data_IF_141036653747
#
_entry.id   IF_141036653747
#
_cell.length_a   1.000
_cell.length_b   1.000
_cell.length_c   1.000
_cell.angle_alpha   90.00
_cell.angle_beta   90.00
_cell.angle_gamma   90.00
#
_symmetry.space_group_name_H-M   'P 1'
#
loop_
_entity.id
_entity.type
_entity.pdbx_description
1 polymer ?
#
# COMPACT_ATOMS: atom_id res chain seq x y z
N UNK A 1 92.20 4.14 3.61
CA UNK A 1 91.30 4.32 4.87
C UNK A 1 90.02 4.07 3.78
N UNK A 2 89.09 3.32 3.10
CA UNK A 2 87.93 4.00 2.47
C UNK A 2 86.76 2.90 3.26
N UNK A 3 86.06 3.85 3.45
CA UNK A 3 84.47 3.47 4.82
C UNK A 3 83.66 4.11 3.32
N UNK A 4 83.40 2.04 3.49
CA UNK A 4 81.90 2.21 2.37
C UNK A 4 80.69 2.52 3.37
N UNK A 5 79.78 3.32 3.11
CA UNK A 5 78.48 3.98 3.88
C UNK A 5 77.53 2.80 2.84
N UNK A 6 76.96 2.18 3.64
CA UNK A 6 75.47 1.13 3.18
C UNK A 6 74.28 1.69 2.92
N UNK A 7 73.42 2.15 2.30
CA UNK A 7 72.41 2.88 2.13
C UNK A 7 71.28 1.76 2.02
N UNK A 8 70.55 1.62 3.76
CA UNK A 8 69.56 0.35 3.70
C UNK A 8 68.19 1.23 2.87
N UNK A 9 67.60 0.86 1.63
CA UNK A 9 66.51 1.30 1.55
C UNK A 9 65.37 0.99 1.93
N UNK A 10 64.53 1.51 2.89
CA UNK A 10 63.48 0.72 3.03
C UNK A 10 62.63 0.97 1.85
N UNK A 11 61.79 0.20 1.08
CA UNK A 11 60.85 0.46 1.01
C UNK A 11 58.83 0.51 1.59
N UNK A 12 59.03 1.25 1.61
CA UNK A 12 57.07 1.17 2.38
C UNK A 12 56.15 0.43 1.62
N UNK A 13 55.59 -0.29 1.96
CA UNK A 13 55.09 -1.22 1.65
C UNK A 13 53.30 -0.63 1.94
N UNK A 14 52.56 -0.03 0.58
CA UNK A 14 51.49 0.58 0.90
C UNK A 14 50.49 -0.24 0.27
N UNK A 15 49.90 -0.58 1.63
CA UNK A 15 48.77 -1.85 1.63
C UNK A 15 47.78 -0.83 1.04
N UNK A 16 47.28 -1.02 -0.16
CA UNK A 16 46.44 -0.65 -1.01
C UNK A 16 44.93 -1.70 0.00
N UNK A 17 44.10 -0.37 0.78
CA UNK A 17 42.86 -1.26 1.41
C UNK A 17 41.57 -0.76 0.47
N UNK A 18 41.55 -1.97 -0.36
CA UNK A 18 40.39 -1.96 -0.89
C UNK A 18 39.25 -2.36 -0.45
N UNK A 19 38.57 -0.67 -0.08
CA UNK A 19 36.99 -0.68 -0.01
C UNK A 19 35.99 -1.19 -1.03
N UNK A 20 36.02 -2.41 -0.61
CA UNK A 20 34.66 -3.16 -1.21
C UNK A 20 33.65 -2.53 -0.64
N UNK A 21 32.93 -0.81 -1.68
CA UNK A 21 31.69 -0.55 -1.28
C UNK A 21 30.79 -1.12 -1.82
N UNK A 22 29.96 -2.37 -1.41
CA UNK A 22 28.69 -3.17 -1.61
C UNK A 22 27.83 -2.05 -2.16
N UNK A 23 27.92 -1.58 -3.40
CA UNK A 23 26.24 -1.14 -4.22
C UNK A 23 25.17 -1.57 -3.56
N UNK A 24 24.38 -1.14 -3.18
CA UNK A 24 22.82 -2.04 -2.90
C UNK A 24 22.65 -2.14 -4.29
N UNK A 25 21.81 -3.57 -4.49
CA UNK A 25 21.89 -4.14 -5.64
C UNK A 25 20.30 -2.90 -5.92
N UNK A 26 20.53 -2.09 -6.96
CA UNK A 26 19.33 -0.75 -7.48
C UNK A 26 18.44 -2.28 -7.76
N UNK A 27 17.39 -1.77 -7.47
CA UNK A 27 15.99 -2.33 -8.00
C UNK A 27 16.08 -2.18 -9.77
N UNK A 28 16.12 -3.44 -10.14
CA UNK A 28 16.15 -2.69 -11.74
C UNK A 28 14.48 -2.68 -11.90
N UNK A 29 14.29 -1.32 -12.34
CA UNK A 29 13.33 -1.37 -12.89
C UNK A 29 11.99 -1.66 -12.55
N UNK A 30 11.53 -1.20 -11.29
CA UNK A 30 10.53 -1.10 -10.48
C UNK A 30 8.81 -1.42 -11.76
N UNK A 31 8.10 -2.48 -11.81
CA UNK A 31 7.10 -3.09 -12.44
C UNK A 31 5.66 -3.57 -11.92
N UNK A 32 4.79 -3.54 -12.62
CA UNK A 32 3.67 -4.23 -12.23
C UNK A 32 3.65 -6.06 -12.89
N UNK A 33 4.09 -6.92 -12.26
CA UNK A 33 3.55 -8.23 -12.99
C UNK A 33 2.39 -8.32 -13.59
N UNK A 34 2.02 -8.54 -14.93
CA UNK A 34 0.24 -8.00 -14.77
C UNK A 34 -0.74 -7.40 -14.43
N UNK A 35 -1.81 -6.68 -14.81
CA UNK A 35 -2.94 -5.75 -14.28
C UNK A 35 -3.13 -6.01 -13.10
N UNK A 36 -3.16 -5.28 -11.81
CA UNK A 36 -3.47 -5.15 -10.36
C UNK A 36 -5.57 -5.35 -10.59
N UNK A 37 -5.56 -6.73 -9.66
CA UNK A 37 -7.45 -7.02 -9.89
C UNK A 37 -7.96 -6.13 -8.71
N UNK A 38 -8.97 -5.34 -8.76
CA UNK A 38 -9.42 -5.43 -7.24
C UNK A 38 -10.96 -5.43 -7.25
N UNK A 39 -11.46 -5.88 -6.34
CA UNK A 39 -12.82 -6.43 -5.77
C UNK A 39 -13.39 -5.76 -5.03
N UNK A 40 -14.75 -5.48 -5.02
CA UNK A 40 -15.70 -4.89 -4.23
C UNK A 40 -16.38 -5.54 -3.37
N UNK A 41 -16.44 -5.52 -1.64
CA UNK A 41 -17.43 -6.48 -1.12
C UNK A 41 -18.44 -5.22 -0.26
N UNK A 42 -19.37 -4.87 0.34
CA UNK A 42 -20.17 -4.73 1.22
C UNK A 42 -19.70 -4.62 2.38
N UNK A 43 -19.00 -5.96 3.06
CA UNK A 43 -18.86 -6.24 4.14
C UNK A 43 -17.01 -5.96 4.33
N UNK A 44 -16.13 -6.12 3.83
CA UNK A 44 -14.87 -6.09 3.71
C UNK A 44 -14.37 -4.55 2.81
N UNK A 45 -15.20 -4.02 1.85
CA UNK A 45 -14.58 -2.47 1.28
C UNK A 45 -13.71 -3.17 -0.02
N UNK A 46 -13.31 -2.25 -0.47
CA UNK A 46 -11.80 -2.65 -1.74
C UNK A 46 -10.92 -3.37 -0.99
N UNK A 47 -10.78 -4.11 -2.16
CA UNK A 47 -9.40 -4.79 -2.06
C UNK A 47 -8.59 -5.43 -3.37
N UNK A 48 -7.79 -4.95 -3.57
CA UNK A 48 -6.74 -4.37 -4.98
C UNK A 48 -5.56 -5.63 -4.77
N UNK A 49 -5.49 -6.84 -5.33
CA UNK A 49 -4.31 -7.80 -5.83
C UNK A 49 -3.95 -7.64 -6.64
N UNK A 50 -2.23 -8.08 -6.45
CA UNK A 50 -1.39 -8.10 -7.93
C UNK A 50 -0.12 -8.32 -7.36
N UNK A 51 1.21 -8.48 -8.35
CA UNK A 51 2.57 -8.87 -7.79
C UNK A 51 3.35 -7.73 -8.65
N UNK A 52 4.51 -7.07 -8.06
CA UNK A 52 5.48 -6.14 -8.66
C UNK A 52 6.80 -6.97 -8.24
N UNK A 53 7.24 -6.38 -9.60
CA UNK A 53 8.54 -7.11 -9.58
C UNK A 53 9.98 -6.00 -9.99
N UNK A 54 11.17 -6.04 -9.52
CA UNK A 54 11.82 -4.96 -10.37
C UNK A 54 12.47 -4.04 -9.02
N UNK A 55 11.89 -4.46 -7.69
CA UNK A 55 11.97 -3.87 -6.11
C UNK A 55 13.65 -4.80 -6.04
N UNK A 56 13.98 -3.63 -4.79
CA UNK A 56 14.98 -3.89 -3.76
C UNK A 56 14.69 -4.84 -2.58
N UNK A 57 15.52 -5.14 -2.26
CA UNK A 57 15.49 -6.46 -0.86
C UNK A 57 14.77 -5.44 0.26
N UNK A 58 14.79 -3.99 0.32
CA UNK A 58 14.29 -3.24 1.41
C UNK A 58 12.66 -3.20 1.50
N UNK A 59 12.47 -2.52 2.83
CA UNK A 59 11.04 -2.83 3.29
C UNK A 59 10.02 -2.40 2.43
N UNK A 60 9.28 -2.94 2.00
CA UNK A 60 7.84 -2.23 0.83
C UNK A 60 6.70 -2.02 1.59
N UNK A 61 6.05 -0.97 1.17
CA UNK A 61 4.36 -0.98 1.48
C UNK A 61 3.66 -0.38 0.24
N UNK A 62 2.40 -1.37 0.69
CA UNK A 62 1.50 -1.25 -0.38
C UNK A 62 0.45 -0.44 0.10
N UNK A 63 -0.53 0.15 -0.34
CA UNK A 63 -1.74 0.78 -0.09
C UNK A 63 -2.57 1.25 -0.81
N UNK A 64 -3.75 1.40 -0.47
CA UNK A 64 -4.54 2.65 -1.67
C UNK A 64 -4.97 3.76 -1.03
N UNK A 65 -5.40 4.77 -1.57
CA UNK A 65 -6.24 6.26 -1.69
C UNK A 65 -7.52 6.10 -2.60
N UNK A 66 -8.20 6.89 -2.34
CA UNK A 66 -9.22 7.62 -2.48
C UNK A 66 -9.50 8.76 -2.67
N UNK A 67 -10.11 9.22 -3.63
CA UNK A 67 -10.50 11.10 -3.51
C UNK A 67 -11.39 10.78 -2.21
N UNK A 68 -12.84 9.87 -2.54
CA UNK A 68 -13.65 10.04 -2.16
C UNK A 68 -14.12 8.41 -1.77
N UNK A 69 -15.33 7.90 -0.37
CA UNK A 69 -15.72 6.91 -0.49
C UNK A 69 -16.73 7.08 0.44
N UNK A 70 -17.80 6.70 -0.71
CA UNK A 70 -19.22 6.74 -0.57
C UNK A 70 -20.43 5.23 -0.01
N UNK A 71 -20.63 5.44 1.05
CA UNK A 71 -21.65 4.48 1.53
C UNK A 71 -23.22 4.57 1.81
N UNK A 72 -23.58 3.62 1.29
CA UNK A 72 -25.20 4.05 1.60
C UNK A 72 -25.92 2.89 3.13
N UNK A 73 -26.21 3.90 3.82
CA UNK A 73 -26.51 2.88 4.98
C UNK A 73 -28.14 3.15 5.26
N UNK A 74 -28.66 1.67 4.95
CA UNK A 74 -30.13 1.82 5.23
C UNK A 74 -31.07 1.07 6.71
N UNK A 75 -31.69 1.34 6.92
CA UNK A 75 -32.13 0.68 8.43
C UNK A 75 -33.29 -0.20 7.82
N UNK A 76 -33.00 -1.72 8.37
CA UNK A 76 -33.89 -2.74 8.18
C UNK A 76 -33.99 -2.91 9.18
N UNK A 77 -35.53 -3.12 9.40
CA UNK A 77 -36.62 -3.52 10.51
C UNK A 77 -36.73 -5.65 10.30
N UNK A 78 -37.32 -6.02 11.55
CA UNK A 78 -37.39 -7.45 11.53
C UNK A 78 -37.88 -7.98 9.98
N UNK A 79 -39.37 -7.51 9.67
CA UNK A 79 -39.78 -7.27 8.50
C UNK A 79 -39.44 -7.45 7.15
N UNK A 80 -37.86 -7.35 7.19
CA UNK A 80 -36.83 -7.21 6.04
C UNK A 80 -37.00 -5.70 5.08
N UNK A 81 -38.11 -4.86 5.61
CA UNK A 81 -38.39 -3.56 4.59
C UNK A 81 -37.19 -2.97 5.05
N UNK A 82 -36.58 -2.42 3.98
CA UNK A 82 -35.12 -1.38 3.48
C UNK A 82 -35.53 -0.04 3.15
N UNK A 83 -35.84 0.95 3.83
CA UNK A 83 -36.43 2.25 3.12
C UNK A 83 -34.97 2.58 2.53
N UNK A 84 -35.23 3.96 1.66
CA UNK A 84 -34.03 4.55 1.32
C UNK A 84 -33.06 5.03 2.87
N UNK A 85 -31.99 4.97 2.21
CA UNK A 85 -30.85 4.87 3.36
C UNK A 85 -30.10 6.42 2.89
N UNK A 86 -29.20 6.92 3.84
CA UNK A 86 -28.52 8.08 4.33
C UNK A 86 -27.16 7.45 3.76
N UNK A 87 -26.64 8.30 2.66
CA UNK A 87 -25.13 8.37 2.42
C UNK A 87 -23.80 9.03 3.07
N UNK A 88 -23.39 8.43 3.95
CA UNK A 88 -22.02 8.35 4.24
C UNK A 88 -20.65 8.77 3.52
N UNK A 89 -20.08 10.09 3.32
CA UNK A 89 -18.98 10.20 1.98
C UNK A 89 -17.94 10.55 3.37
N UNK A 90 -16.84 9.90 3.03
CA UNK A 90 -15.41 10.22 3.52
C UNK A 90 -14.46 10.65 2.63
N UNK A 91 -13.96 11.66 2.29
CA UNK A 91 -12.58 12.47 2.04
C UNK A 91 -11.53 12.06 1.91
N UNK A 92 -10.52 11.92 0.87
CA UNK A 92 -9.46 11.86 0.88
C UNK A 92 -8.75 10.37 1.88
N UNK A 93 -9.60 9.56 1.63
CA UNK A 93 -9.36 8.11 2.31
C UNK A 93 -8.40 7.52 2.09
N UNK A 94 -7.30 7.12 2.91
CA UNK A 94 -6.02 5.96 2.93
C UNK A 94 -6.08 5.05 3.68
N UNK A 95 -6.39 4.05 2.80
CA UNK A 95 -6.59 2.34 3.37
C UNK A 95 -5.54 1.99 4.48
N UNK A 96 -5.38 0.87 4.94
CA UNK A 96 -4.77 0.29 6.13
C UNK A 96 -3.25 -0.05 5.31
N UNK A 97 -1.90 0.27 5.58
CA UNK A 97 -1.16 -0.06 5.27
C UNK A 97 -0.62 -1.43 5.33
N UNK A 98 0.13 -2.01 4.02
CA UNK A 98 0.48 -3.45 4.00
C UNK A 98 1.99 -3.63 3.88
N UNK A 99 2.68 -3.91 5.54
CA UNK A 99 4.32 -3.84 5.23
C UNK A 99 4.39 -5.24 4.63
N UNK A 100 5.43 -4.90 3.09
CA UNK A 100 6.02 -6.60 2.39
C UNK A 100 7.08 -6.79 2.74
N UNK A 101 8.13 -7.33 2.80
CA UNK A 101 9.82 -8.02 2.86
C UNK A 101 9.95 -8.43 1.28
N UNK A 102 10.21 -7.75 0.40
CA UNK A 102 10.32 -8.25 -0.88
C UNK A 102 11.49 -9.77 -0.68
N UNK A 103 11.06 -10.59 -1.59
CA UNK A 103 11.91 -12.21 -1.89
C UNK A 103 12.38 -12.02 -3.40
N UNK A 104 13.73 -11.89 -3.25
CA UNK A 104 14.02 -11.78 -4.92
C UNK A 104 14.10 -10.98 -5.48
N UNK A 105 13.25 -9.42 -5.16
CA UNK A 105 12.90 -8.29 -6.29
C UNK A 105 11.31 -8.16 -6.16
N UNK A 106 10.84 -8.99 -5.57
CA UNK A 106 9.59 -9.54 -5.97
C UNK A 106 8.65 -8.89 -4.97
N UNK A 107 7.12 -9.27 -5.11
CA UNK A 107 6.33 -8.68 -3.94
C UNK A 107 5.02 -9.12 -4.57
N UNK A 108 4.10 -9.61 -3.50
CA UNK A 108 2.23 -10.15 -3.93
C UNK A 108 1.56 -8.77 -2.96
N UNK A 109 1.10 -8.57 -3.12
CA UNK A 109 0.25 -7.15 -2.55
C UNK A 109 -1.41 -7.72 -2.59
N UNK A 110 -1.84 -6.99 -1.46
CA UNK A 110 -3.47 -7.25 -1.27
C UNK A 110 -3.92 -5.80 -0.12
N UNK A 111 -3.56 -4.67 -0.75
CA UNK A 111 -3.88 -3.75 0.57
C UNK A 111 -5.57 -3.20 0.10
N UNK A 112 -6.19 -2.75 1.14
CA UNK A 112 -7.49 -2.70 1.10
C UNK A 112 -7.75 -1.44 1.69
N UNK A 113 -9.61 -1.13 1.10
CA UNK A 113 -10.05 0.36 2.09
C UNK A 113 -11.17 -0.23 2.54
N UNK A 114 -11.10 -0.31 3.88
CA UNK A 114 -12.80 -0.72 4.31
C UNK A 114 -13.91 0.52 4.09
N UNK A 115 -15.17 -0.02 4.39
CA UNK A 115 -16.15 0.82 4.40
C UNK A 115 -15.99 1.68 5.24
N UNK A 116 -16.48 3.24 5.41
CA UNK A 116 -16.45 4.25 5.93
C UNK A 116 -17.57 3.91 7.05
N UNK A 117 -16.87 3.69 8.76
CA UNK A 117 -17.94 3.42 9.78
C UNK A 117 -19.65 3.96 9.68
N UNK A 118 -20.51 2.68 9.65
CA UNK A 118 -21.81 2.46 10.07
C UNK A 118 -21.99 3.82 11.04
N UNK A 119 -23.33 4.67 10.80
CA UNK A 119 -24.06 5.53 12.08
C UNK A 119 -24.83 4.62 12.91
N UNK A 120 -24.85 4.91 14.44
CA UNK A 120 -25.51 4.50 15.32
C UNK A 120 -26.85 4.59 14.43
N UNK A 121 -27.54 2.74 15.24
CA UNK A 121 -28.87 2.46 14.63
C UNK A 121 -29.58 3.53 15.38
N UNK A 122 -28.90 3.72 16.86
CA UNK A 122 -29.72 4.57 17.94
C UNK A 122 -30.43 5.99 17.57
N UNK A 123 -29.45 6.61 16.79
CA UNK A 123 -29.47 7.86 16.04
C UNK A 123 -30.30 7.93 14.70
N UNK A 124 -29.99 7.19 13.87
CA UNK A 124 -30.43 7.17 12.12
C UNK A 124 -31.96 6.14 12.12
N UNK A 125 -31.99 5.26 13.15
CA UNK A 125 -33.09 4.24 12.77
C UNK A 125 -34.26 4.70 14.13
N UNK A 126 -35.46 4.55 13.70
CA UNK A 126 -36.50 4.79 14.25
C UNK A 126 -36.81 4.46 15.78
N UNK A 127 -36.48 2.89 15.84
CA UNK A 127 -36.04 2.63 16.95
C UNK A 127 -35.36 1.30 17.55
N UNK A 128 -34.96 0.90 18.52
CA UNK A 128 -33.85 -0.23 18.59
C UNK A 128 -34.64 -2.21 18.09
N UNK A 129 -35.44 -1.58 17.12
CA UNK A 129 -35.72 -3.20 16.56
C UNK A 129 -35.19 -2.52 14.99
N UNK A 130 -34.70 -1.84 14.89
CA UNK A 130 -34.01 -1.68 13.76
C UNK A 130 -32.64 -1.70 13.28
N UNK A 131 -31.93 -2.44 12.36
CA UNK A 131 -30.32 -2.43 12.15
C UNK A 131 -29.89 -1.71 11.25
N UNK A 132 -28.60 -0.99 11.50
CA UNK A 132 -27.87 -0.54 10.01
C UNK A 132 -27.52 -1.53 8.93
N UNK A 133 -27.89 -1.21 8.22
CA UNK A 133 -27.15 -2.24 6.88
C UNK A 133 -26.52 -1.56 5.51
N UNK A 134 -25.45 -1.55 5.60
CA UNK A 134 -25.23 -1.40 3.97
C UNK A 134 -25.39 -1.56 3.38
N UNK A 135 -25.95 -0.51 2.25
CA UNK A 135 -26.61 -1.25 0.95
C UNK A 135 -26.07 -0.72 -0.54
N UNK A 136 -25.05 0.27 -0.18
CA UNK A 136 -24.42 0.50 -1.90
C UNK A 136 -22.93 1.17 -1.39
N UNK A 137 -21.91 0.93 -1.99
CA UNK A 137 -20.37 1.33 -1.05
C UNK A 137 -19.64 1.77 -2.85
N UNK A 138 -19.11 2.90 -2.78
CA UNK A 138 -18.73 3.43 -4.51
C UNK A 138 -17.18 3.91 -4.06
N UNK A 139 -16.09 4.05 -4.89
CA UNK A 139 -14.63 4.07 -4.53
C UNK A 139 -14.73 5.19 -5.35
N UNK A 140 -14.12 6.70 -5.44
CA UNK A 140 -13.65 7.83 -6.34
C UNK A 140 -11.99 7.82 -6.77
N UNK A 141 -11.94 7.57 -7.79
CA UNK A 141 -10.43 8.10 -7.99
C UNK A 141 -9.40 7.65 -7.33
N UNK A 142 -9.81 5.99 -7.37
CA UNK A 142 -9.02 5.21 -6.58
C UNK A 142 -7.51 4.75 -7.19
N UNK A 143 -6.27 4.65 -6.13
CA UNK A 143 -4.92 5.13 -6.34
C UNK A 143 -3.94 3.94 -5.88
N UNK A 144 -3.35 2.97 -6.31
CA UNK A 144 -2.87 1.84 -6.05
C UNK A 144 -0.99 2.68 -5.43
N UNK A 145 -0.77 2.57 -4.69
CA UNK A 145 0.68 2.65 -3.99
C UNK A 145 1.37 1.76 -3.37
N UNK A 146 2.65 1.77 -4.00
CA UNK A 146 4.16 0.61 -3.90
C UNK A 146 5.19 1.72 -3.72
N UNK A 147 5.61 1.67 -2.11
CA UNK A 147 6.28 2.62 -1.91
C UNK A 147 7.75 1.68 -1.54
N UNK A 148 8.99 2.24 -1.94
CA UNK A 148 10.78 1.66 -1.44
C UNK A 148 11.64 2.54 -1.39
N UNK A 149 11.84 2.94 -0.56
CA UNK A 149 11.71 2.67 0.77
C UNK A 149 10.33 3.79 0.95
N UNK A 150 9.97 3.01 2.15
CA UNK A 150 8.79 3.71 2.70
C UNK A 150 9.08 5.31 2.69
N UNK A 151 7.44 5.67 2.28
CA UNK A 151 7.42 7.16 1.89
C UNK A 151 7.91 7.84 0.68
N UNK A 152 8.67 6.68 0.11
CA UNK A 152 8.58 6.94 -1.86
C UNK A 152 7.91 5.99 -2.75
N UNK A 153 7.04 6.78 -3.70
CA UNK A 153 6.54 5.52 -4.46
C UNK A 153 7.71 5.63 -5.85
N UNK A 154 7.53 4.31 -5.78
CA UNK A 154 8.29 3.48 -7.23
C UNK A 154 7.46 2.78 -8.16
N UNK A 155 6.15 2.47 -7.53
CA UNK A 155 5.31 2.17 -8.45
C UNK A 155 3.43 2.73 -8.03
N UNK A 156 2.84 3.50 -8.85
CA UNK A 156 1.74 3.73 -8.51
C UNK A 156 0.84 3.45 -9.83
N UNK A 157 -0.31 2.91 -9.56
CA UNK A 157 -1.76 2.60 -10.58
C UNK A 157 -2.57 3.36 -10.54
N UNK A 158 -3.61 4.18 -11.50
CA UNK A 158 -4.53 4.93 -10.93
C UNK A 158 -5.93 4.14 -11.92
N UNK A 159 -6.38 3.44 -10.55
CA UNK A 159 -7.09 2.24 -11.05
C UNK A 159 -8.97 3.37 -11.07
N UNK A 160 -9.15 4.47 -10.92
CA UNK A 160 -9.99 5.05 -11.40
C UNK A 160 -11.39 5.07 -10.41
N UNK A 161 -12.62 5.12 -10.79
CA UNK A 161 -13.97 4.38 -9.93
C UNK A 161 -14.22 2.87 -9.63
N UNK A 162 -14.87 3.14 -8.75
CA UNK A 162 -15.05 1.54 -8.72
C UNK A 162 -16.14 1.32 -7.49
N UNK A 163 -17.28 1.67 -8.58
CA UNK A 163 -18.82 1.34 -8.58
C UNK A 163 -19.53 0.05 -8.49
N UNK A 164 -20.47 -0.42 -7.83
CA UNK A 164 -21.36 -1.11 -8.04
C UNK A 164 -20.95 -2.07 -9.16
#
# INVERSE_FOLDING_TARGET
>A
MLRRILFILTVPAMLLASILTATAAQAQSPHFVGTPSCTKSLTAGLTCSGKAAGLGNGPTKAFLTASSVSATYSCKNKGGNLPPGQPVVNQNVTGPTQNITPRNGQISFSPTIPPPTPPSAATECPNGNWTVVLTSLTYNDVTLHIQQPPGTDVLVDSLGNIDP
#
